data_IF_804077008418
#
_entry.id   IF_804077008418
#
_cell.length_a   1.000
_cell.length_b   1.000
_cell.length_c   1.000
_cell.angle_alpha   90.00
_cell.angle_beta   90.00
_cell.angle_gamma   90.00
#
_symmetry.space_group_name_H-M   'P 1'
#
loop_
_entity.id
_entity.type
_entity.pdbx_description
1 polymer ?
#
# COMPACT_ATOMS: atom_id res chain seq x y z
N UNK A 1 23.03 -29.29 -3.50
CA UNK A 1 21.39 -28.98 -4.15
C UNK A 1 21.51 -28.54 -2.78
N UNK A 2 21.45 -27.05 -2.87
CA UNK A 2 21.06 -26.08 -1.78
C UNK A 2 19.29 -26.45 -1.69
N UNK A 3 18.72 -27.18 -0.67
CA UNK A 3 17.31 -27.38 -0.25
C UNK A 3 17.12 -25.42 -0.04
N UNK A 4 16.03 -25.09 -1.60
CA UNK A 4 15.42 -23.62 -1.11
C UNK A 4 14.48 -23.50 0.26
N UNK A 5 15.03 -22.65 1.13
CA UNK A 5 14.26 -22.00 2.55
C UNK A 5 12.68 -21.82 1.68
N UNK A 6 11.65 -22.11 2.63
CA UNK A 6 10.42 -22.27 2.52
C UNK A 6 10.12 -21.09 3.52
N UNK A 7 9.78 -19.79 2.00
CA UNK A 7 9.13 -18.41 3.16
C UNK A 7 7.38 -17.86 3.20
N UNK A 8 6.93 -18.84 2.58
CA UNK A 8 5.75 -18.84 3.19
C UNK A 8 5.09 -18.39 4.35
N UNK A 9 3.85 -17.88 4.37
CA UNK A 9 3.30 -17.33 5.80
C UNK A 9 2.08 -16.45 5.50
N UNK A 10 1.30 -16.47 6.65
CA UNK A 10 0.04 -16.37 6.48
C UNK A 10 -0.39 -14.94 7.66
N UNK A 11 -0.87 -14.25 7.39
CA UNK A 11 -1.34 -12.94 8.17
C UNK A 11 -2.40 -13.13 8.22
N UNK A 12 -3.44 -13.78 9.48
CA UNK A 12 -4.56 -14.03 9.44
C UNK A 12 -5.59 -15.03 8.11
N UNK A 13 -6.45 -14.40 7.66
CA UNK A 13 -6.90 -15.18 6.15
C UNK A 13 -5.99 -14.88 5.14
N UNK A 14 -4.53 -13.90 4.91
CA UNK A 14 -4.64 -13.80 3.82
C UNK A 14 -3.00 -14.68 3.97
N UNK A 15 -2.86 -15.57 3.04
CA UNK A 15 -1.68 -16.58 2.50
C UNK A 15 -0.52 -15.30 1.52
N UNK A 16 0.71 -15.77 2.37
CA UNK A 16 1.33 -14.76 1.30
C UNK A 16 2.91 -16.12 0.57
N UNK A 17 3.62 -15.30 -0.49
CA UNK A 17 4.88 -16.33 -0.92
C UNK A 17 5.72 -15.75 0.13
N UNK A 18 5.69 -14.94 0.76
CA UNK A 18 6.93 -14.08 1.52
C UNK A 18 6.64 -13.47 2.67
N UNK A 19 7.00 -13.45 3.78
CA UNK A 19 7.03 -12.38 4.80
C UNK A 19 7.40 -10.60 4.72
N UNK A 20 8.25 -10.83 2.96
CA UNK A 20 7.90 -9.01 2.87
C UNK A 20 7.17 -8.67 2.19
N UNK A 21 6.92 -7.70 2.74
CA UNK A 21 5.87 -6.93 2.29
C UNK A 21 6.12 -5.35 2.52
N UNK A 22 5.97 -4.68 1.58
CA UNK A 22 6.31 -2.76 1.05
C UNK A 22 5.87 -1.78 2.39
N UNK A 23 6.27 -1.89 2.92
CA UNK A 23 5.50 -0.32 4.20
C UNK A 23 4.63 0.67 3.25
N UNK A 24 3.64 0.86 3.91
CA UNK A 24 2.89 1.90 3.63
C UNK A 24 3.81 3.36 3.76
N UNK A 25 3.21 3.87 2.47
CA UNK A 25 3.99 5.77 2.16
C UNK A 25 5.95 5.57 2.00
N UNK A 26 5.96 3.81 1.68
CA UNK A 26 7.59 3.88 1.42
C UNK A 26 7.64 3.68 -0.06
N UNK A 27 6.55 3.18 -0.41
CA UNK A 27 6.30 2.47 -1.98
C UNK A 27 5.42 3.01 -2.70
N UNK A 28 4.80 4.35 -2.22
CA UNK A 28 3.87 5.11 -2.87
C UNK A 28 2.46 4.03 -3.24
N UNK A 29 2.54 3.91 -4.75
CA UNK A 29 1.19 3.09 -5.22
C UNK A 29 1.87 1.91 -5.93
N UNK A 30 3.07 1.52 -5.70
CA UNK A 30 4.20 0.24 -6.62
C UNK A 30 4.80 0.62 -7.99
N UNK A 31 3.93 1.52 -9.07
CA UNK A 31 4.15 1.30 -10.19
C UNK A 31 5.76 1.96 -10.19
N UNK A 32 5.80 3.03 -9.67
CA UNK A 32 7.45 4.16 -9.56
C UNK A 32 8.19 2.54 -9.34
N UNK A 33 8.26 1.94 -8.94
CA UNK A 33 8.96 0.71 -8.60
C UNK A 33 9.11 -0.18 -9.71
N UNK A 34 8.08 -0.60 -10.49
CA UNK A 34 8.31 -1.57 -11.54
C UNK A 34 9.17 -1.68 -12.62
N UNK A 35 10.01 0.14 -12.54
CA UNK A 35 11.02 -0.17 -13.33
C UNK A 35 12.85 -0.59 -12.57
N UNK A 36 12.35 -0.71 -11.99
CA UNK A 36 13.92 -1.15 -11.05
C UNK A 36 13.51 -2.24 -10.19
N UNK A 37 12.47 -2.75 -10.24
CA UNK A 37 12.75 -4.57 -9.46
C UNK A 37 11.40 -5.31 -9.95
N UNK A 38 11.03 -6.43 -10.20
CA UNK A 38 9.96 -7.54 -10.36
C UNK A 38 9.37 -7.02 -8.89
N UNK A 39 8.37 -6.39 -9.08
CA UNK A 39 6.76 -6.27 -7.83
C UNK A 39 6.51 -7.86 -7.23
N UNK A 40 6.34 -8.82 -8.08
CA UNK A 40 6.25 -10.11 -7.85
C UNK A 40 6.99 -10.75 -6.86
N UNK A 41 8.22 -10.33 -6.79
CA UNK A 41 8.87 -10.98 -5.72
C UNK A 41 9.11 -10.09 -4.06
N UNK A 42 7.80 -9.55 -3.75
CA UNK A 42 7.12 -8.96 -2.75
C UNK A 42 6.07 -9.98 -2.22
N UNK A 43 5.98 -10.38 -1.10
CA UNK A 43 4.82 -11.06 -0.38
C UNK A 43 3.23 -10.12 -0.11
N UNK A 44 3.69 -8.91 -0.75
CA UNK A 44 2.67 -8.14 -0.66
C UNK A 44 2.91 -6.64 -0.81
N UNK A 45 2.27 -5.42 -0.86
CA UNK A 45 2.27 -4.21 -0.80
C UNK A 45 1.33 -3.72 0.02
N UNK A 46 2.18 -2.62 0.41
CA UNK A 46 0.97 -1.92 1.77
C UNK A 46 0.96 -0.64 0.76
N UNK A 47 -0.55 0.35 0.58
CA UNK A 47 -0.42 1.39 -0.25
C UNK A 47 0.03 2.78 0.74
N UNK A 48 0.40 3.78 -0.02
CA UNK A 48 0.18 5.31 1.03
C UNK A 48 -1.52 5.10 1.34
N UNK A 49 -1.26 5.49 2.74
CA UNK A 49 -2.34 6.29 2.91
C UNK A 49 -3.41 6.53 1.98
N UNK A 50 -4.73 6.33 2.09
CA UNK A 50 -5.66 7.27 1.34
C UNK A 50 -6.90 7.86 2.13
N UNK A 51 -7.05 9.05 1.83
CA UNK A 51 -8.36 9.80 2.59
C UNK A 51 -9.98 9.84 1.30
N UNK A 52 -10.36 10.57 1.97
CA UNK A 52 -12.02 11.03 1.65
C UNK A 52 -11.76 11.77 0.72
N UNK A 53 -10.91 12.55 0.53
CA UNK A 53 -10.47 13.41 -0.14
C UNK A 53 -8.98 13.58 -0.08
N UNK A 54 -8.25 14.12 -1.64
CA UNK A 54 -7.39 14.36 -2.15
C UNK A 54 -6.31 15.35 -1.00
N UNK A 55 -4.87 15.09 -0.86
CA UNK A 55 -4.78 15.54 0.10
C UNK A 55 -3.00 16.12 -0.55
N UNK A 56 -2.64 17.31 0.09
CA UNK A 56 -1.47 17.99 -0.44
C UNK A 56 -0.48 17.75 0.17
N UNK A 57 -0.42 17.20 1.54
CA UNK A 57 0.62 16.98 2.82
C UNK A 57 0.77 18.29 3.41
N UNK A 58 2.03 18.21 4.55
CA UNK A 58 2.74 19.39 4.98
C UNK A 58 3.65 19.78 3.78
N UNK A 59 3.62 21.16 4.25
CA UNK A 59 4.66 22.28 3.53
C UNK A 59 6.33 21.81 3.67
N UNK A 60 7.29 21.92 2.94
CA UNK A 60 8.35 21.43 2.48
C UNK A 60 9.10 22.60 3.75
N UNK A 61 10.53 21.67 4.49
CA UNK A 61 10.65 20.46 3.87
C UNK A 61 10.22 19.64 5.28
N UNK A 62 9.65 18.80 4.34
CA UNK A 62 9.40 17.24 5.28
C UNK A 62 10.00 15.97 5.08
N UNK A 63 11.11 15.92 5.63
CA UNK A 63 12.40 14.67 5.42
C UNK A 63 13.49 15.26 5.92
N UNK A 64 13.96 14.93 6.97
CA UNK A 64 15.34 14.87 7.77
C UNK A 64 16.18 13.87 7.72
N UNK A 65 17.47 13.64 7.15
CA UNK A 65 18.25 12.64 7.49
C UNK A 65 18.52 12.34 9.19
N UNK A 66 18.77 10.96 9.70
CA UNK A 66 19.33 11.36 11.19
C UNK A 66 20.33 10.38 10.87
N UNK A 67 21.15 9.77 12.21
CA UNK A 67 21.92 8.70 12.46
C UNK A 67 21.10 7.47 12.14
N UNK A 68 21.69 6.06 11.30
CA UNK A 68 20.99 5.22 11.14
C UNK A 68 19.54 5.40 10.52
N UNK A 69 18.93 6.38 10.33
CA UNK A 69 17.72 6.60 9.59
C UNK A 69 17.15 8.07 8.76
N UNK A 70 16.00 8.17 9.07
CA UNK A 70 15.20 9.91 8.54
C UNK A 70 14.02 9.85 9.41
N UNK A 71 13.65 11.00 9.64
CA UNK A 71 12.60 11.87 9.99
C UNK A 71 11.73 11.95 8.57
N UNK A 72 10.41 11.75 8.63
CA UNK A 72 9.10 12.34 7.58
C UNK A 72 8.29 13.00 8.32
N UNK A 73 7.85 13.64 7.98
CA UNK A 73 6.42 14.82 8.43
C UNK A 73 5.80 14.90 7.23
N UNK A 74 5.63 13.99 6.16
CA UNK A 74 4.90 14.04 4.81
C UNK A 74 3.18 14.44 4.92
N UNK A 75 2.79 14.57 6.31
CA UNK A 75 1.33 14.91 6.41
C UNK A 75 0.07 14.66 5.23
N UNK A 76 0.79 12.80 5.10
CA UNK A 76 -0.32 11.46 4.34
C UNK A 76 -1.03 12.50 3.41
N UNK A 77 -0.18 13.23 2.37
CA UNK A 77 -0.02 13.75 0.76
C UNK A 77 -0.73 12.17 0.25
N UNK A 78 -1.69 12.30 -0.22
CA UNK A 78 -2.56 11.38 -1.52
C UNK A 78 -3.59 11.75 -2.04
N UNK A 79 -4.19 10.86 -3.38
CA UNK A 79 -4.78 11.19 -4.20
C UNK A 79 -6.14 11.18 -3.69
N UNK A 80 -6.55 11.00 -2.81
CA UNK A 80 -7.80 10.19 -2.35
C UNK A 80 -8.81 9.45 -3.07
N UNK A 81 -9.84 8.57 -2.59
CA UNK A 81 -10.01 7.24 -2.70
C UNK A 81 -10.59 7.33 -3.68
N UNK A 82 -11.15 8.24 -4.83
CA UNK A 82 -11.44 8.20 -6.06
C UNK A 82 -10.38 8.15 -6.97
N UNK A 83 -10.08 8.60 -6.87
CA UNK A 83 -8.33 8.59 -7.79
C UNK A 83 -8.05 7.19 -7.94
N UNK A 84 -7.63 6.78 -6.31
CA UNK A 84 -6.70 5.89 -5.83
C UNK A 84 -8.19 4.57 -6.83
N UNK A 85 -9.02 4.78 -6.28
CA UNK A 85 -10.01 3.15 -7.24
C UNK A 85 -10.05 3.16 -8.89
N UNK A 86 -9.80 4.44 -9.42
CA UNK A 86 -9.99 4.78 -10.86
C UNK A 86 -8.53 4.18 -11.08
N UNK A 87 -7.51 5.37 -10.56
CA UNK A 87 -6.42 5.06 -11.15
C UNK A 87 -4.79 4.63 -10.82
N UNK A 88 -5.15 3.95 -9.23
CA UNK A 88 -4.24 3.25 -8.62
C UNK A 88 -4.57 1.48 -8.44
N UNK A 89 -5.38 1.43 -8.32
CA UNK A 89 -5.79 -0.12 -7.94
C UNK A 89 -6.00 -0.83 -9.37
N UNK A 90 -6.07 -0.43 -10.62
CA UNK A 90 -6.47 -1.70 -11.59
C UNK A 90 -4.72 -2.26 -12.02
N UNK A 91 -3.90 -1.50 -11.62
CA UNK A 91 -2.48 -2.05 -11.92
C UNK A 91 -1.74 -2.57 -10.68
N UNK A 92 -2.37 -2.64 -8.96
CA UNK A 92 -2.23 -3.37 -8.37
C UNK A 92 -2.99 -4.80 -8.38
N UNK A 93 -4.12 -4.69 -8.82
CA UNK A 93 -4.84 -5.73 -8.92
C UNK A 93 -3.92 -6.98 -10.12
N UNK A 94 -3.11 -6.15 -11.18
CA UNK A 94 -2.74 -7.44 -12.32
C UNK A 94 -1.23 -7.62 -11.78
N UNK A 95 -0.51 -7.03 -10.75
CA UNK A 95 0.52 -7.38 -10.17
C UNK A 95 0.44 -9.32 -9.63
N UNK A 96 -0.42 -9.39 -9.08
CA UNK A 96 -0.52 -10.75 -8.25
C UNK A 96 0.14 -11.47 -7.24
N UNK A 97 0.48 -9.91 -6.35
CA UNK A 97 0.77 -10.15 -4.85
C UNK A 97 -0.45 -9.37 -4.33
N UNK A 98 0.10 -9.87 -2.48
CA UNK A 98 -1.28 -9.51 -1.45
C UNK A 98 -1.24 -7.70 -1.67
N UNK A 99 -2.66 -6.75 -2.13
CA UNK A 99 -2.25 -5.62 -2.22
C UNK A 99 -3.38 -4.97 -0.51
N UNK A 100 -2.62 -4.74 0.11
CA UNK A 100 -2.86 -4.17 1.64
C UNK A 100 -3.35 -2.43 1.43
N UNK A 101 -4.69 -1.85 1.47
CA UNK A 101 -5.36 -0.59 0.91
C UNK A 101 -4.79 0.17 2.47
N UNK A 102 -3.68 1.09 2.85
CA UNK A 102 -3.68 1.73 4.03
C UNK A 102 -4.79 2.91 3.49
N UNK A 103 -5.56 3.31 4.82
CA UNK A 103 -6.50 4.47 4.63
C UNK A 103 -6.57 4.80 6.23
N UNK A 104 -7.22 6.47 6.00
CA UNK A 104 -7.32 6.83 7.33
C UNK A 104 -8.66 7.79 7.11
N UNK A 105 -8.94 8.67 7.96
CA UNK A 105 -9.58 9.60 8.62
C UNK A 105 -9.47 10.59 9.50
N UNK A 106 -9.65 11.63 9.62
CA UNK A 106 -9.39 12.88 10.62
C UNK A 106 -10.39 12.56 11.90
N UNK A 107 -11.45 12.26 11.47
CA UNK A 107 -12.29 11.88 12.64
C UNK A 107 -13.16 10.26 12.41
N UNK A 108 -14.26 9.74 12.86
CA UNK A 108 -14.69 8.47 13.17
C UNK A 108 -15.05 8.24 11.49
N UNK A 109 -16.56 9.19 11.24
CA UNK A 109 -17.19 8.97 10.17
C UNK A 109 -15.92 9.11 8.96
N UNK A 110 -15.00 10.29 8.71
CA UNK A 110 -14.63 10.09 7.64
C UNK A 110 -13.44 8.77 7.82
N UNK A 111 -13.30 8.15 8.92
CA UNK A 111 -12.36 6.96 8.39
C UNK A 111 -13.65 5.94 7.96
N UNK A 112 -14.71 5.52 8.67
CA UNK A 112 -15.33 4.52 7.95
C UNK A 112 -16.01 5.31 6.31
N UNK A 113 -16.01 6.10 5.84
CA UNK A 113 -16.31 6.69 4.64
C UNK A 113 -14.92 6.11 3.84
N UNK A 114 -13.74 6.48 4.17
CA UNK A 114 -12.98 6.27 2.96
C UNK A 114 -12.70 4.30 3.67
N UNK A 115 -13.52 4.26 4.43
CA UNK A 115 -12.96 2.46 4.95
C UNK A 115 -13.84 1.70 3.33
N UNK A 116 -15.50 2.09 3.69
CA UNK A 116 -16.24 1.82 2.69
C UNK A 116 -16.00 1.97 1.09
N UNK A 117 -15.50 3.14 0.92
CA UNK A 117 -15.28 3.63 -0.54
C UNK A 117 -14.37 2.66 -1.05
N UNK A 118 -13.58 2.27 0.10
CA UNK A 118 -11.79 1.73 -0.34
C UNK A 118 -12.14 -0.37 -0.53
N UNK A 119 -13.59 -1.03 -0.13
CA UNK A 119 -13.99 -2.02 0.19
C UNK A 119 -15.02 -2.24 -1.08
N UNK A 120 -15.34 -0.85 -2.27
CA UNK A 120 -15.68 -1.08 -3.51
C UNK A 120 -14.39 -1.62 -4.25
N UNK A 121 -13.74 -1.38 -3.91
CA UNK A 121 -12.41 -1.42 -4.87
C UNK A 121 -12.29 -3.41 -4.95
N UNK A 122 -12.94 -3.71 -4.18
CA UNK A 122 -12.68 -5.51 -3.51
C UNK A 122 -13.09 -6.19 -5.41
N UNK A 123 -12.47 -6.72 -6.15
CA UNK A 123 -12.63 -7.32 -6.90
C UNK A 123 -13.30 -8.87 -6.38
N UNK A 124 -14.23 -9.60 -7.22
CA UNK A 124 -14.63 -10.70 -6.93
C UNK A 124 -13.55 -11.55 -6.42
N UNK A 125 -13.34 -12.06 -4.98
CA UNK A 125 -12.12 -12.97 -4.68
C UNK A 125 -12.65 -14.45 -5.15
N UNK A 126 -11.63 -14.69 -6.48
CA UNK A 126 -11.54 -15.75 -6.38
C UNK A 126 -10.28 -16.76 -5.63
N UNK A 127 -11.45 -17.19 -4.77
CA UNK A 127 -10.40 -18.27 -3.98
C UNK A 127 -9.82 -19.15 -4.95
N UNK A 128 -8.44 -19.46 -5.30
CA UNK A 128 -7.57 -20.67 -5.84
C UNK A 128 -6.75 -20.77 -4.43
#
# INVERSE_FOLDING_TARGET
MTEGIDLTTSCGPVALRTPILAASGCFAYGQQFAAFTDLRALGGISTKGISPLPRFGNPLPRICETTGGMLNSIGLENVGVEAFLRDKLPFLRDLGVSVWVNFFGVDFETYVDCARRSAQGRGSTRSR
#
